data_IF_896407646716
#
_entry.id   IF_896407646716
#
_cell.length_a   1.000
_cell.length_b   1.000
_cell.length_c   1.000
_cell.angle_alpha   90.00
_cell.angle_beta   90.00
_cell.angle_gamma   90.00
#
_symmetry.space_group_name_H-M   'P 1'
#
loop_
_entity.id
_entity.type
_entity.pdbx_description
1 polymer ?
#
# COMPACT_ATOMS: atom_id res chain seq x y z
N UNK A 1 -19.86 -21.91 -36.58
CA UNK A 1 -18.87 -22.86 -35.65
C UNK A 1 -17.82 -21.90 -35.29
N UNK A 2 -17.84 -21.71 -33.69
CA UNK A 2 -16.57 -21.14 -33.22
C UNK A 2 -15.60 -21.79 -32.90
N UNK A 3 -14.07 -21.26 -33.39
CA UNK A 3 -13.09 -22.07 -33.62
C UNK A 3 -12.71 -22.84 -32.00
N UNK A 4 -12.90 -23.83 -32.07
CA UNK A 4 -12.28 -24.63 -30.56
C UNK A 4 -10.95 -23.68 -29.87
N UNK A 5 -10.76 -23.47 -29.15
CA UNK A 5 -9.93 -22.90 -28.17
C UNK A 5 -9.04 -23.74 -28.17
N UNK A 6 -7.72 -24.09 -28.70
CA UNK A 6 -6.24 -24.95 -28.62
C UNK A 6 -6.36 -25.01 -27.39
N UNK A 7 -6.40 -26.69 -26.77
CA UNK A 7 -6.58 -26.64 -25.46
C UNK A 7 -4.82 -26.60 -25.13
N UNK A 8 -4.97 -25.56 -24.19
CA UNK A 8 -4.03 -25.10 -23.63
C UNK A 8 -2.65 -25.90 -22.60
N UNK A 9 -1.89 -25.89 -23.26
CA UNK A 9 -0.90 -27.38 -23.31
C UNK A 9 -0.18 -26.63 -21.61
N UNK A 10 -0.38 -25.17 -20.77
CA UNK A 10 0.13 -24.91 -19.99
C UNK A 10 -0.87 -25.10 -18.65
N UNK A 11 -0.33 -25.37 -17.43
CA UNK A 11 -0.95 -25.38 -15.94
C UNK A 11 -1.21 -24.25 -14.89
N UNK A 12 0.09 -23.67 -15.30
CA UNK A 12 0.02 -22.02 -14.57
C UNK A 12 1.00 -20.60 -15.48
N UNK A 13 0.92 -19.70 -15.25
CA UNK A 13 1.08 -18.57 -15.21
C UNK A 13 2.95 -18.58 -15.75
N UNK A 14 3.54 -19.60 -15.10
CA UNK A 14 4.87 -19.26 -15.23
C UNK A 14 5.37 -20.46 -16.42
N UNK A 15 4.55 -21.56 -16.72
CA UNK A 15 4.80 -22.48 -17.66
C UNK A 15 4.17 -21.41 -19.18
N UNK A 16 3.62 -20.39 -19.16
CA UNK A 16 2.75 -19.32 -20.12
C UNK A 16 3.74 -18.92 -20.95
N UNK A 17 4.04 -19.03 -22.23
CA UNK A 17 4.74 -18.39 -23.21
C UNK A 17 4.47 -16.80 -23.09
N UNK A 18 5.62 -16.28 -23.40
CA UNK A 18 5.43 -14.53 -23.02
C UNK A 18 4.83 -13.98 -23.80
N UNK A 19 4.37 -14.08 -25.05
CA UNK A 19 3.67 -13.73 -26.04
C UNK A 19 1.84 -13.62 -25.52
N UNK A 20 1.87 -14.85 -24.75
CA UNK A 20 0.23 -14.93 -24.10
C UNK A 20 0.24 -14.53 -23.03
N UNK A 21 1.34 -14.49 -21.96
CA UNK A 21 1.30 -13.53 -20.81
C UNK A 21 0.99 -12.10 -21.35
N UNK A 22 1.75 -11.55 -22.24
CA UNK A 22 1.79 -10.22 -22.61
C UNK A 22 -0.04 -9.65 -22.66
N UNK A 23 -0.03 -10.33 -23.51
CA UNK A 23 -1.48 -10.33 -23.94
C UNK A 23 -2.57 -10.64 -22.76
N UNK A 24 -2.50 -11.27 -21.96
CA UNK A 24 -3.03 -11.25 -20.96
C UNK A 24 -3.31 -10.56 -19.30
N UNK A 25 -1.43 -9.88 -19.31
CA UNK A 25 -1.66 -8.85 -18.93
C UNK A 25 -2.07 -7.11 -19.27
N UNK A 26 -2.13 -7.17 -20.47
CA UNK A 26 -2.69 -5.75 -21.18
C UNK A 26 -4.19 -6.35 -20.70
N UNK A 27 -4.82 -7.18 -21.18
CA UNK A 27 -6.27 -7.53 -20.79
C UNK A 27 -7.10 -7.77 -18.85
N UNK A 28 -5.69 -7.89 -18.25
CA UNK A 28 -5.91 -7.86 -17.02
C UNK A 28 -6.06 -5.82 -16.24
N UNK A 29 -4.85 -5.51 -16.82
CA UNK A 29 -4.70 -3.87 -16.87
C UNK A 29 -5.82 -3.20 -17.36
N UNK A 30 -6.97 -3.58 -18.41
CA UNK A 30 -7.91 -2.87 -19.03
C UNK A 30 -8.93 -3.39 -18.41
N UNK A 31 -8.95 -4.52 -17.52
CA UNK A 31 -10.29 -5.12 -17.02
C UNK A 31 -10.01 -4.15 -15.28
N UNK A 32 -8.84 -3.87 -14.97
CA UNK A 32 -8.95 -3.29 -13.45
C UNK A 32 -8.91 -1.69 -13.52
N UNK A 33 -8.81 -1.57 -14.57
CA UNK A 33 -9.14 0.02 -15.01
C UNK A 33 -10.33 0.31 -15.10
N UNK A 34 -11.40 -0.25 -16.20
CA UNK A 34 -12.63 -0.45 -16.24
C UNK A 34 -13.74 -0.66 -14.29
N UNK A 35 -12.81 -1.37 -13.69
CA UNK A 35 -13.49 -1.92 -12.34
C UNK A 35 -13.08 -0.41 -11.72
N UNK A 36 -12.26 0.48 -11.44
CA UNK A 36 -11.83 1.34 -11.32
C UNK A 36 -12.99 2.45 -10.90
N UNK A 37 -13.06 2.49 -12.51
CA UNK A 37 -14.37 3.27 -12.91
C UNK A 37 -15.25 3.05 -12.26
N UNK A 38 -15.91 1.84 -12.24
CA UNK A 38 -17.07 1.01 -11.83
C UNK A 38 -17.03 1.89 -9.72
N UNK A 39 -15.86 1.60 -9.40
CA UNK A 39 -16.20 1.73 -8.18
C UNK A 39 -16.31 3.36 -7.78
N UNK A 40 -15.53 4.27 -8.75
CA UNK A 40 -15.75 5.40 -8.60
C UNK A 40 -17.56 6.08 -9.26
N UNK A 41 -18.05 5.38 -9.73
CA UNK A 41 -19.63 5.92 -10.32
C UNK A 41 -20.24 5.44 -8.69
N UNK A 42 -19.68 4.49 -7.78
CA UNK A 42 -20.69 4.22 -6.97
C UNK A 42 -20.57 5.13 -5.72
N UNK A 43 -18.77 5.39 -5.58
CA UNK A 43 -18.18 6.26 -4.53
C UNK A 43 -17.38 7.20 -5.06
N UNK A 44 -17.89 8.45 -5.60
CA UNK A 44 -17.42 9.41 -5.91
C UNK A 44 -17.03 10.27 -5.02
N UNK A 45 -15.25 10.62 -5.46
CA UNK A 45 -14.79 11.22 -4.71
C UNK A 45 -13.86 10.28 -3.66
N UNK A 46 -13.61 9.12 -3.72
CA UNK A 46 -12.79 8.15 -3.01
C UNK A 46 -10.91 9.13 -2.42
N UNK A 47 -11.01 8.92 -1.33
CA UNK A 47 -9.66 9.45 -0.71
C UNK A 47 -8.56 8.61 -0.98
N UNK A 48 -7.60 9.25 -1.42
CA UNK A 48 -6.64 8.26 -1.48
C UNK A 48 -5.08 9.28 -0.46
N UNK A 49 -4.92 8.87 0.60
CA UNK A 49 -3.68 9.00 1.42
C UNK A 49 -2.56 8.66 0.44
N UNK A 50 -1.93 9.89 1.30
CA UNK A 50 -0.44 9.52 0.64
C UNK A 50 0.17 8.67 1.58
N UNK A 51 1.57 8.30 1.12
CA UNK A 51 2.91 7.19 2.03
C UNK A 51 2.73 7.64 3.42
N UNK A 52 2.87 8.88 4.09
CA UNK A 52 2.91 9.30 5.24
C UNK A 52 1.70 9.91 6.05
N UNK A 53 0.72 10.53 5.51
CA UNK A 53 -0.51 9.69 5.90
C UNK A 53 -1.48 8.77 6.45
N UNK A 54 -0.68 7.36 5.62
CA UNK A 54 -1.02 6.50 5.91
C UNK A 54 -0.42 5.86 7.57
N UNK A 55 0.48 6.31 7.51
CA UNK A 55 1.20 5.76 8.54
C UNK A 55 0.79 6.19 10.02
N UNK A 56 0.34 7.41 10.06
CA UNK A 56 -0.36 8.03 11.22
C UNK A 56 -1.71 7.74 11.26
N UNK A 57 -2.55 7.00 10.04
CA UNK A 57 -4.15 6.98 10.18
C UNK A 57 -4.42 6.37 11.09
N UNK A 58 -5.47 6.52 12.26
CA UNK A 58 -6.09 5.55 13.04
C UNK A 58 -6.28 3.90 12.14
N UNK A 59 -6.04 3.36 12.79
CA UNK A 59 -6.99 1.89 12.40
C UNK A 59 -7.66 1.48 13.53
N UNK A 60 -8.99 1.21 13.08
CA UNK A 60 -10.14 0.71 13.86
C UNK A 60 -10.08 -0.73 14.41
N UNK A 61 -10.01 -1.50 15.46
CA UNK A 61 -9.82 -2.71 15.66
C UNK A 61 -11.19 -3.52 15.78
N UNK A 62 -11.68 -5.22 15.51
CA UNK A 62 -12.25 -5.46 14.87
C UNK A 62 -13.40 -5.02 16.64
N UNK A 63 -14.99 -5.04 16.12
CA UNK A 63 -15.82 -4.56 17.09
C UNK A 63 -15.78 -3.24 17.79
N UNK A 64 -14.66 -2.25 17.38
CA UNK A 64 -14.60 -0.86 17.72
C UNK A 64 -15.52 -0.23 17.26
N UNK A 65 -15.99 -0.05 16.05
CA UNK A 65 -17.73 0.93 15.86
C UNK A 65 -18.60 0.53 16.57
N UNK A 66 -19.07 -0.61 17.27
CA UNK A 66 -20.14 -0.77 17.62
C UNK A 66 -19.91 -0.42 19.34
N UNK A 67 -18.39 0.07 19.62
CA UNK A 67 -18.33 0.78 21.32
C UNK A 67 -18.62 2.05 20.94
N UNK A 68 -18.15 2.61 19.71
CA UNK A 68 -17.95 4.02 19.40
C UNK A 68 -19.08 4.48 19.53
N UNK A 69 -20.61 3.57 19.16
CA UNK A 69 -22.17 3.99 19.00
C UNK A 69 -22.32 3.88 20.47
N UNK A 70 -21.88 3.32 21.48
CA UNK A 70 -22.22 3.51 22.81
C UNK A 70 -21.55 4.42 23.50
N UNK A 71 -20.63 5.27 22.96
CA UNK A 71 -19.70 6.68 23.53
C UNK A 71 -20.87 7.78 22.90
N UNK A 72 -21.13 7.48 21.56
CA UNK A 72 -22.38 8.51 21.19
C UNK A 72 -23.80 8.26 22.36
N UNK A 73 -24.23 7.50 22.53
CA UNK A 73 -25.50 7.26 23.13
C UNK A 73 -25.42 7.92 24.70
N UNK A 74 -24.23 7.90 24.79
CA UNK A 74 -23.78 8.67 26.35
C UNK A 74 -23.75 10.09 26.10
N UNK A 75 -23.21 10.84 24.95
CA UNK A 75 -23.20 12.05 24.31
C UNK A 75 -24.68 12.95 24.63
N UNK A 76 -26.11 11.51 23.55
CA UNK A 76 -27.16 11.92 23.58
C UNK A 76 -27.69 11.71 25.05
N UNK A 77 -27.15 11.19 25.68
CA UNK A 77 -27.76 11.19 27.33
C UNK A 77 -27.73 12.57 28.22
N UNK A 78 -25.96 13.33 27.81
CA UNK A 78 -25.41 13.90 28.72
C UNK A 78 -24.65 14.72 27.47
N UNK A 79 -25.61 16.33 26.82
CA UNK A 79 -25.00 16.60 25.26
C UNK A 79 -24.10 17.90 25.91
N UNK A 80 -24.46 18.06 27.25
CA UNK A 80 -23.57 19.18 28.16
C UNK A 80 -22.30 19.42 28.30
N UNK A 81 -21.81 18.38 28.50
CA UNK A 81 -20.78 17.37 29.14
C UNK A 81 -19.85 17.61 28.01
N UNK A 82 -20.31 17.88 26.63
CA UNK A 82 -19.53 17.57 25.41
C UNK A 82 -19.22 18.97 24.32
N UNK A 83 -20.14 19.63 24.86
CA UNK A 83 -19.70 20.93 24.08
C UNK A 83 -18.44 21.52 23.43
N UNK A 84 -17.80 21.29 24.61
CA UNK A 84 -16.47 21.91 24.30
C UNK A 84 -15.90 20.79 22.80
N UNK A 85 -16.45 20.44 22.61
CA UNK A 85 -15.60 19.01 21.45
C UNK A 85 -17.01 19.67 20.41
N UNK A 86 -17.38 20.81 20.20
CA UNK A 86 -18.42 20.87 19.18
C UNK A 86 -17.27 21.31 17.76
N UNK A 87 -16.54 21.43 17.86
CA UNK A 87 -15.85 22.66 16.87
C UNK A 87 -14.79 21.30 16.31
N UNK A 88 -15.24 20.56 17.13
CA UNK A 88 -13.83 18.92 16.41
C UNK A 88 -14.33 18.16 15.64
N UNK A 89 -15.95 18.04 15.55
CA UNK A 89 -16.85 16.94 14.85
C UNK A 89 -16.95 17.17 13.49
N UNK A 90 -16.23 18.22 13.19
CA UNK A 90 -16.17 19.08 11.65
C UNK A 90 -17.72 18.74 11.04
N UNK A 91 -19.30 18.87 12.23
CA UNK A 91 -20.04 19.57 11.93
C UNK A 91 -20.27 20.79 11.02
N UNK A 92 -21.44 20.77 11.58
CA UNK A 92 -22.33 22.41 11.01
C UNK A 92 -22.87 23.42 12.15
N UNK A 93 -22.69 22.66 13.06
CA UNK A 93 -23.33 23.42 14.30
C UNK A 93 -22.18 23.55 15.42
N UNK A 94 -21.02 25.10 15.13
CA UNK A 94 -20.03 24.65 16.59
C UNK A 94 -20.50 24.82 17.88
N UNK A 95 -21.48 24.87 18.24
CA UNK A 95 -22.02 24.87 19.65
C UNK A 95 -22.47 23.48 19.83
N UNK A 96 -22.47 22.16 19.25
CA UNK A 96 -23.06 21.04 18.99
C UNK A 96 -22.44 20.47 18.74
N UNK A 97 -22.15 19.60 19.74
CA UNK A 97 -21.67 18.18 19.09
C UNK A 97 -22.84 17.30 18.46
N UNK A 98 -22.70 17.13 17.29
CA UNK A 98 -23.49 16.48 16.07
C UNK A 98 -23.03 14.72 16.20
N UNK A 99 -23.93 14.04 16.95
CA UNK A 99 -23.67 12.92 17.48
C UNK A 99 -24.08 12.06 16.12
N UNK A 100 -25.29 12.45 15.25
CA UNK A 100 -25.63 11.33 13.87
C UNK A 100 -24.74 11.94 13.01
N UNK A 101 -24.22 12.80 12.78
CA UNK A 101 -23.28 12.75 11.78
C UNK A 101 -21.99 12.01 12.26
N UNK A 102 -21.48 12.15 13.08
CA UNK A 102 -20.67 10.71 13.81
C UNK A 102 -21.10 9.40 13.32
N UNK A 103 -21.98 8.85 13.61
CA UNK A 103 -22.79 7.32 13.40
C UNK A 103 -22.89 7.48 11.92
N UNK A 104 -23.16 8.16 11.43
CA UNK A 104 -23.02 8.60 9.71
C UNK A 104 -22.00 8.20 9.17
N UNK A 105 -20.80 8.77 9.39
CA UNK A 105 -19.51 8.16 9.15
C UNK A 105 -18.68 7.03 9.68
N UNK A 106 -19.22 6.38 10.68
CA UNK A 106 -19.01 5.41 11.59
C UNK A 106 -19.51 3.91 10.84
N UNK A 107 -20.43 4.24 10.21
CA UNK A 107 -21.03 3.13 9.29
C UNK A 107 -20.55 3.48 8.20
N UNK A 108 -20.40 4.48 7.59
CA UNK A 108 -19.65 4.58 6.07
C UNK A 108 -18.23 4.12 6.58
N UNK A 109 -17.34 3.94 7.54
CA UNK A 109 -16.23 4.24 7.21
C UNK A 109 -16.33 1.62 7.64
N UNK A 110 -17.24 1.90 7.94
CA UNK A 110 -17.43 0.13 8.35
C UNK A 110 -17.62 -0.65 7.17
N UNK A 111 -18.52 0.05 5.87
CA UNK A 111 -19.16 -0.66 4.60
C UNK A 111 -17.76 -0.26 3.72
N UNK A 112 -17.12 0.34 3.90
CA UNK A 112 -15.64 1.23 2.89
C UNK A 112 -14.92 0.34 2.92
N UNK A 113 -14.76 -0.30 4.70
CA UNK A 113 -13.62 -1.27 5.49
C UNK A 113 -13.65 -3.03 4.59
N UNK A 114 -15.01 -3.10 4.98
CA UNK A 114 -15.80 -4.74 3.99
C UNK A 114 -15.27 -4.56 2.77
N UNK A 115 -16.21 -3.77 1.84
CA UNK A 115 -15.41 -3.74 0.94
C UNK A 115 -13.82 -3.76 0.33
N UNK A 116 -13.12 -2.66 1.27
CA UNK A 116 -12.05 -2.88 0.99
C UNK A 116 -10.89 -4.36 1.17
N UNK A 117 -11.47 -4.86 2.91
CA UNK A 117 -11.35 -6.39 2.50
C UNK A 117 -11.69 -7.46 1.36
N UNK A 118 -13.08 -7.20 1.12
CA UNK A 118 -12.94 -7.98 0.25
C UNK A 118 -12.09 -7.87 -1.19
N UNK A 119 -11.72 -6.87 -1.64
CA UNK A 119 -10.61 -6.24 -2.62
C UNK A 119 -9.11 -6.55 -2.24
N UNK A 120 -9.17 -6.94 -1.37
CA UNK A 120 -7.06 -6.94 -0.45
C UNK A 120 -6.60 -8.20 -1.07
N UNK A 121 -7.40 -9.39 -1.19
CA UNK A 121 -6.48 -10.71 -1.35
C UNK A 121 -6.02 -10.33 -3.14
N UNK A 122 -6.67 -9.53 -3.86
CA UNK A 122 -6.79 -9.39 -5.26
C UNK A 122 -5.19 -8.74 -5.34
N UNK A 123 -5.21 -7.49 -4.90
CA UNK A 123 -3.96 -6.65 -5.12
C UNK A 123 -3.01 -7.41 -4.25
N UNK A 124 -3.04 -7.95 -3.27
CA UNK A 124 -2.16 -9.11 -1.93
C UNK A 124 -0.92 -9.87 -3.53
N UNK A 125 -2.30 -10.94 -4.02
CA UNK A 125 -1.64 -12.00 -4.96
C UNK A 125 -0.76 -11.46 -6.08
N UNK A 126 -1.39 -10.71 -6.90
CA UNK A 126 -0.63 -10.10 -7.55
C UNK A 126 0.68 -8.79 -7.11
N UNK A 127 0.65 -8.32 -5.92
CA UNK A 127 2.02 -7.58 -5.75
C UNK A 127 3.16 -9.32 -4.91
N UNK A 128 2.76 -10.13 -4.68
CA UNK A 128 3.29 -11.04 -4.05
C UNK A 128 3.95 -11.97 -5.08
N UNK A 129 3.04 -12.15 -6.27
CA UNK A 129 3.52 -12.68 -7.48
C UNK A 129 4.47 -12.11 -8.41
N UNK A 130 4.25 -10.44 -7.91
CA UNK A 130 5.72 -9.81 -8.72
C UNK A 130 6.99 -9.95 -7.79
N UNK A 131 7.19 -9.65 -6.61
CA UNK A 131 7.98 -10.19 -5.34
C UNK A 131 8.71 -11.48 -5.71
N UNK A 132 7.61 -13.12 -5.90
CA UNK A 132 8.18 -13.74 -6.01
C UNK A 132 8.97 -14.25 -7.42
N UNK A 133 8.74 -13.29 -8.36
CA UNK A 133 9.10 -13.21 -10.15
C UNK A 133 10.48 -12.63 -9.69
N UNK A 134 10.30 -11.56 -9.08
CA UNK A 134 12.02 -10.99 -8.36
C UNK A 134 12.98 -12.21 -7.40
N UNK A 135 12.38 -12.65 -7.24
CA UNK A 135 12.86 -13.52 -6.21
C UNK A 135 14.32 -14.92 -7.52
N UNK A 136 13.45 -15.10 -8.44
CA UNK A 136 13.52 -16.08 -9.37
C UNK A 136 14.66 -15.45 -9.94
N UNK A 137 15.07 -14.07 -10.19
CA UNK A 137 15.56 -13.18 -11.01
C UNK A 137 17.25 -12.71 -10.54
N UNK A 138 16.64 -11.93 -9.60
CA UNK A 138 17.40 -10.89 -9.09
C UNK A 138 18.99 -11.55 -7.89
N UNK A 139 19.15 -12.75 -7.64
CA UNK A 139 19.61 -12.82 -6.88
C UNK A 139 20.83 -13.38 -8.18
N UNK A 140 20.38 -14.09 -9.02
CA UNK A 140 21.49 -14.67 -10.13
C UNK A 140 21.90 -13.37 -10.78
N UNK A 141 21.07 -12.12 -11.29
CA UNK A 141 21.75 -11.46 -12.05
C UNK A 141 22.40 -10.42 -11.14
N UNK A 142 22.32 -10.21 -10.01
CA UNK A 142 23.27 -9.90 -9.03
C UNK A 142 24.72 -10.24 -9.04
N UNK A 143 24.88 -11.77 -9.07
CA UNK A 143 25.90 -12.16 -8.86
C UNK A 143 26.95 -12.15 -10.75
N UNK A 144 26.13 -12.31 -11.30
CA UNK A 144 26.30 -11.76 -12.95
C UNK A 144 26.88 -10.37 -12.68
N UNK A 145 26.15 -9.87 -12.62
CA UNK A 145 26.93 -8.00 -12.15
C UNK A 145 28.39 -8.12 -11.42
N UNK A 146 28.22 -8.80 -10.27
CA UNK A 146 29.45 -8.70 -9.58
C UNK A 146 30.79 -9.15 -10.72
N UNK A 147 30.49 -10.73 -11.13
CA UNK A 147 31.56 -10.80 -12.34
C UNK A 147 31.80 -10.05 -13.11
N UNK A 148 30.95 -9.30 -13.97
CA UNK A 148 30.83 -8.52 -15.09
C UNK A 148 31.87 -7.07 -14.79
N UNK A 149 31.30 -6.69 -13.48
CA UNK A 149 31.99 -5.74 -12.58
C UNK A 149 33.26 -5.83 -13.02
N UNK A 150 33.64 -6.92 -12.61
CA UNK A 150 35.57 -7.14 -12.13
C UNK A 150 36.28 -7.42 -13.33
N UNK A 151 35.48 -7.99 -14.46
CA UNK A 151 36.05 -7.83 -15.87
C UNK A 151 35.91 -6.21 -16.66
N UNK A 152 35.27 -5.89 -16.51
CA UNK A 152 34.87 -4.09 -17.13
C UNK A 152 35.99 -3.37 -16.30
N UNK A 153 37.03 -3.75 -15.30
CA UNK A 153 37.91 -3.22 -15.13
C UNK A 153 39.18 -3.24 -16.13
N UNK A 154 39.16 -4.47 -16.96
CA UNK A 154 40.29 -4.69 -17.61
C UNK A 154 40.07 -4.54 -18.84
N UNK A 155 38.36 -4.57 -19.36
CA UNK A 155 37.65 -4.90 -20.73
C UNK A 155 36.92 -3.39 -20.94
N UNK A 156 37.56 -2.89 -21.72
CA UNK A 156 36.33 -1.30 -22.71
C UNK A 156 35.21 -1.70 -23.12
N UNK A 157 35.21 -2.69 -23.67
CA UNK A 157 33.91 -3.06 -24.10
C UNK A 157 32.52 -3.73 -23.14
N UNK A 158 33.26 -4.44 -22.36
CA UNK A 158 32.46 -4.73 -20.92
C UNK A 158 31.99 -3.56 -20.39
N UNK A 159 32.95 -2.85 -19.78
CA UNK A 159 32.60 -1.39 -19.58
C UNK A 159 31.76 -0.21 -19.64
N UNK A 160 31.99 -0.30 -21.51
CA UNK A 160 31.29 0.34 -22.51
C UNK A 160 29.52 -0.03 -21.88
N UNK A 161 29.66 -1.38 -21.97
CA UNK A 161 28.01 -2.10 -21.70
C UNK A 161 27.31 -1.57 -20.23
N UNK A 162 28.68 -1.64 -19.37
CA UNK A 162 28.23 -1.89 -17.85
C UNK A 162 28.10 -0.52 -17.04
N UNK A 163 28.69 0.57 -17.47
CA UNK A 163 29.03 1.74 -17.07
C UNK A 163 27.31 2.18 -16.23
N UNK A 164 25.98 2.50 -17.41
CA UNK A 164 24.90 2.67 -16.41
C UNK A 164 24.33 1.98 -15.54
N UNK A 165 24.68 0.67 -15.56
CA UNK A 165 24.36 -0.25 -14.47
C UNK A 165 25.40 -0.16 -13.08
N UNK A 166 26.51 0.36 -13.27
CA UNK A 166 26.86 0.69 -12.52
C UNK A 166 27.01 2.29 -11.64
N UNK A 167 26.36 3.49 -12.65
CA UNK A 167 26.16 4.54 -12.20
C UNK A 167 24.79 4.19 -11.11
N UNK A 168 23.46 3.44 -11.96
CA UNK A 168 22.49 3.20 -11.41
C UNK A 168 22.52 2.42 -9.87
N UNK A 169 23.23 1.53 -9.71
CA UNK A 169 23.86 1.28 -8.36
C UNK A 169 24.41 2.18 -7.53
N UNK A 170 25.46 2.98 -7.78
CA UNK A 170 26.06 4.01 -7.21
C UNK A 170 24.98 4.52 -6.80
N UNK A 171 23.79 5.04 -7.23
CA UNK A 171 23.04 6.30 -6.79
C UNK A 171 21.85 5.64 -5.65
N UNK A 172 21.74 4.36 -5.95
CA UNK A 172 20.89 3.81 -4.87
C UNK A 172 21.81 3.87 -3.49
N UNK A 173 23.32 3.70 -3.49
CA UNK A 173 24.11 3.67 -1.93
C UNK A 173 23.84 4.58 -1.68
N UNK A 174 24.35 5.95 -2.27
CA UNK A 174 24.24 7.33 -1.73
C UNK A 174 22.70 7.60 -1.42
N UNK A 175 21.91 7.29 -2.15
CA UNK A 175 20.57 7.53 -1.65
C UNK A 175 19.90 7.01 -0.06
N UNK A 176 20.54 5.34 0.04
CA UNK A 176 20.62 4.94 1.30
C UNK A 176 21.59 5.68 2.11
N UNK A 177 22.20 6.10 2.29
CA UNK A 177 22.98 6.58 3.31
C UNK A 177 22.86 8.22 2.95
N UNK A 178 21.69 8.40 2.45
CA UNK A 178 21.31 10.10 2.76
C UNK A 178 19.88 9.90 3.90
N UNK A 179 19.40 8.80 3.59
CA UNK A 179 18.25 8.55 4.15
C UNK A 179 18.77 7.97 6.11
N UNK A 180 19.95 7.11 5.97
CA UNK A 180 20.31 6.87 7.40
C UNK A 180 20.71 8.44 8.01
N UNK A 181 21.16 9.56 7.23
CA UNK A 181 21.79 10.31 7.77
C UNK A 181 20.45 11.48 8.71
N UNK A 182 19.84 11.61 7.64
CA UNK A 182 18.18 12.24 8.05
C UNK A 182 17.54 11.46 8.97
N UNK A 183 17.68 10.15 9.45
CA UNK A 183 16.86 9.32 10.54
C UNK A 183 17.64 9.42 11.95
N UNK A 184 17.33 10.96 12.67
CA UNK A 184 18.10 11.30 13.92
C UNK A 184 17.51 9.53 15.42
N UNK A 185 18.75 9.07 15.49
CA UNK A 185 18.30 8.13 16.69
C UNK A 185 17.38 8.95 17.84
N UNK A 186 16.24 8.26 17.70
CA UNK A 186 15.23 8.63 18.88
C UNK A 186 16.43 8.34 20.03
N UNK A 187 16.54 9.48 21.09
CA UNK A 187 17.42 8.92 22.14
C UNK A 187 16.73 7.83 22.87
N UNK A 188 17.12 6.73 23.17
CA UNK A 188 16.95 5.65 24.49
C UNK A 188 16.35 6.41 25.72
N UNK A 189 15.26 5.90 25.71
CA UNK A 189 14.94 5.76 27.10
C UNK A 189 15.95 5.62 27.96
N UNK A 190 16.27 6.74 28.67
CA UNK A 190 17.10 6.30 30.26
C UNK A 190 16.67 5.57 31.28
N UNK A 191 17.32 4.47 31.69
CA UNK A 191 16.34 4.02 32.79
C UNK A 191 16.27 4.84 33.88
N UNK A 192 15.24 4.50 34.26
CA UNK A 192 14.71 5.10 35.50
C UNK A 192 15.50 5.11 36.79
N UNK A 193 16.14 6.51 37.30
CA UNK A 193 17.27 5.92 38.81
C UNK A 193 15.92 5.82 39.66
N UNK A 194 15.65 4.03 40.02
CA UNK A 194 15.41 4.09 41.74
C UNK A 194 15.92 4.34 42.88
N UNK A 195 15.76 5.28 43.34
CA UNK A 195 15.74 5.34 44.69
C UNK A 195 16.25 4.43 45.56
N UNK A 196 16.95 4.26 46.51
CA UNK A 196 17.33 3.07 47.61
C UNK A 196 16.73 4.18 48.67
#
# INVERSE_FOLDING_TARGET
MAPRKKDSTWTTWEDMPLDEFRVRARKAKALATEFVEKLDELFPGLVTLTKEQRKTAPRLRDGEHAMLHKVLDVVDMKPALFESLADQDEGMDPNRFETALLRERIEKHLLFSDVAASLSSVGGELGDSTLYTAVKFRESLYAAYRIAKTHAQTDRKVMDVLAPVVDFMRKNVAAAAAARRTRTPTPAELPSSGDA
#
